data_IF_500894935836
#
_entry.id   IF_500894935836
#
_cell.length_a   1.000
_cell.length_b   1.000
_cell.length_c   1.000
_cell.angle_alpha   90.00
_cell.angle_beta   90.00
_cell.angle_gamma   90.00
#
_symmetry.space_group_name_H-M   'P 1'
#
loop_
_entity.id
_entity.type
_entity.pdbx_description
1 polymer ?
#
# COMPACT_ATOMS: atom_id res chain seq x y z
N UNK A 1 35.92 -12.82 -16.16
CA UNK A 1 35.86 -11.88 -15.15
C UNK A 1 34.71 -11.08 -15.44
N UNK A 2 33.56 -11.29 -15.28
CA UNK A 2 32.43 -10.23 -14.76
C UNK A 2 31.97 -9.55 -13.38
N UNK A 3 32.58 -8.63 -13.33
CA UNK A 3 32.73 -7.93 -12.20
C UNK A 3 31.73 -6.71 -12.25
N UNK A 4 30.22 -7.03 -12.60
CA UNK A 4 29.46 -5.61 -13.01
C UNK A 4 27.82 -6.26 -12.60
N UNK A 5 28.09 -7.20 -12.02
CA UNK A 5 26.53 -7.53 -11.94
C UNK A 5 26.33 -7.87 -10.22
N UNK A 6 27.20 -8.01 -9.44
CA UNK A 6 26.83 -7.76 -8.00
C UNK A 6 26.12 -6.65 -7.32
N UNK A 7 26.57 -5.73 -7.62
CA UNK A 7 25.59 -4.27 -7.00
C UNK A 7 24.30 -4.26 -7.25
N UNK A 8 23.73 -4.70 -8.61
CA UNK A 8 22.20 -4.66 -8.72
C UNK A 8 21.19 -5.45 -8.02
N UNK A 9 21.94 -7.10 -7.62
CA UNK A 9 20.74 -8.05 -7.10
C UNK A 9 20.62 -7.44 -5.47
N UNK A 10 21.66 -6.54 -4.60
CA UNK A 10 21.15 -5.90 -3.69
C UNK A 10 20.24 -5.38 -3.64
N UNK A 11 19.80 -4.21 -5.05
CA UNK A 11 18.67 -3.36 -4.79
C UNK A 11 17.18 -4.44 -4.75
N UNK A 12 17.00 -5.35 -5.54
CA UNK A 12 15.98 -6.53 -5.73
C UNK A 12 15.95 -6.82 -4.18
N UNK A 13 16.69 -7.39 -3.55
CA UNK A 13 16.74 -7.38 -1.80
C UNK A 13 16.54 -7.05 -1.20
N UNK A 14 16.66 -5.43 -1.17
CA UNK A 14 16.40 -4.47 0.07
C UNK A 14 15.22 -4.00 -0.17
N UNK A 15 14.74 -3.90 -1.59
CA UNK A 15 13.38 -3.36 -1.73
C UNK A 15 11.86 -3.73 -0.76
N UNK A 16 11.87 -5.07 -0.77
CA UNK A 16 11.26 -6.00 0.15
C UNK A 16 11.59 -6.04 1.51
N UNK A 17 12.35 -5.95 2.22
CA UNK A 17 12.86 -5.43 3.43
C UNK A 17 12.81 -4.11 3.94
N UNK A 18 13.15 -3.00 3.12
CA UNK A 18 12.60 -1.73 3.32
C UNK A 18 10.91 -1.18 3.21
N UNK A 19 10.13 -1.90 2.68
CA UNK A 19 8.76 -2.06 2.64
C UNK A 19 8.32 -2.78 3.52
N UNK A 20 8.82 -3.97 4.06
CA UNK A 20 8.47 -4.74 5.45
C UNK A 20 8.84 -3.71 6.70
N UNK A 21 10.15 -3.11 6.79
CA UNK A 21 10.46 -2.34 7.64
C UNK A 21 9.83 -0.78 7.68
N UNK A 22 9.34 -0.39 6.61
CA UNK A 22 8.02 0.50 6.59
C UNK A 22 6.68 0.30 6.94
N UNK A 23 6.16 -1.09 6.49
CA UNK A 23 4.83 -1.65 6.95
C UNK A 23 4.80 -1.81 8.52
N UNK A 24 5.42 -2.46 9.47
CA UNK A 24 5.24 -2.87 10.46
C UNK A 24 5.88 -1.44 11.62
N UNK A 25 6.86 -0.70 11.18
CA UNK A 25 6.61 0.85 11.59
C UNK A 25 5.73 1.58 11.63
N UNK A 26 5.46 1.66 11.00
CA UNK A 26 3.58 2.96 10.52
C UNK A 26 2.70 1.73 10.96
N UNK A 27 2.86 0.75 10.89
CA UNK A 27 1.66 -0.08 11.59
C UNK A 27 1.05 -0.12 13.12
N UNK A 28 2.34 -0.04 13.20
CA UNK A 28 2.72 -0.34 15.13
C UNK A 28 2.41 1.18 15.77
N UNK A 29 3.09 2.00 14.80
CA UNK A 29 3.02 3.65 15.20
C UNK A 29 1.38 4.27 14.82
N UNK A 30 0.41 3.67 13.53
CA UNK A 30 -0.91 3.78 13.48
C UNK A 30 -2.04 3.11 14.55
N UNK A 31 -1.48 1.74 15.65
CA UNK A 31 -1.94 1.08 16.45
C UNK A 31 -1.47 1.70 17.88
N UNK A 32 -0.79 2.30 18.26
CA UNK A 32 -0.08 3.09 19.51
C UNK A 32 -0.66 4.61 19.48
N UNK A 33 -0.66 5.15 18.16
CA UNK A 33 -1.35 6.92 18.10
C UNK A 33 -2.40 7.25 17.12
N UNK A 34 -2.56 6.40 16.10
CA UNK A 34 -3.92 6.67 15.24
C UNK A 34 -4.83 6.19 16.06
N UNK A 35 -6.08 6.80 15.38
CA UNK A 35 -7.41 6.39 15.75
C UNK A 35 -8.07 5.16 14.95
N UNK A 36 -9.53 5.36 14.89
CA UNK A 36 -9.78 3.98 14.26
C UNK A 36 -9.93 3.98 13.00
N UNK A 37 -9.67 5.25 12.01
CA UNK A 37 -9.67 5.09 10.73
C UNK A 37 -8.47 5.00 10.59
N UNK A 38 -6.94 5.29 11.22
CA UNK A 38 -5.96 4.81 10.71
C UNK A 38 -5.66 3.37 10.97
N UNK A 39 -6.15 2.95 12.25
CA UNK A 39 -5.87 1.88 12.80
C UNK A 39 -6.69 0.47 11.48
N UNK A 40 -8.22 0.97 11.10
CA UNK A 40 -8.36 -0.04 9.95
C UNK A 40 -8.41 0.40 8.98
N UNK A 41 -6.99 1.42 8.43
CA UNK A 41 -6.50 1.59 7.17
C UNK A 41 -5.14 0.89 7.17
N UNK A 42 -4.47 0.33 8.53
CA UNK A 42 -3.53 -0.28 8.76
C UNK A 42 -3.87 -1.85 8.99
N UNK A 43 -5.03 -2.15 9.48
CA UNK A 43 -5.56 -3.28 9.19
C UNK A 43 -5.39 -4.04 7.50
N UNK A 44 -6.09 -3.07 6.82
CA UNK A 44 -6.35 -2.97 5.41
C UNK A 44 -5.05 -3.59 4.69
N UNK A 45 -4.17 -2.57 4.86
CA UNK A 45 -2.67 -2.86 4.13
C UNK A 45 -2.19 -3.98 4.61
N UNK A 46 -2.19 -4.27 6.30
CA UNK A 46 -1.46 -5.72 6.82
C UNK A 46 -2.46 -6.71 5.64
N UNK A 47 -3.50 -6.81 5.49
CA UNK A 47 -4.48 -7.84 5.36
C UNK A 47 -3.97 -7.81 3.61
N UNK A 48 -3.96 -7.03 3.16
CA UNK A 48 -3.87 -6.63 1.06
C UNK A 48 -2.26 -7.07 1.29
N UNK A 49 -1.43 -6.72 1.58
CA UNK A 49 0.20 -7.32 1.91
C UNK A 49 0.39 -9.05 1.87
N UNK A 50 -0.16 -9.52 3.02
CA UNK A 50 -0.39 -10.71 3.21
C UNK A 50 -1.31 -11.27 2.66
N UNK A 51 -2.75 -11.68 1.92
CA UNK A 51 -3.59 -11.66 1.27
C UNK A 51 -2.61 -11.83 -0.29
N UNK A 52 -2.17 -10.93 -0.80
CA UNK A 52 -1.89 -11.29 -2.19
C UNK A 52 -0.43 -11.99 -1.87
N UNK A 53 0.46 -11.98 -0.71
CA UNK A 53 1.68 -13.12 -0.84
C UNK A 53 1.30 -14.46 -0.76
N UNK A 54 0.15 -14.98 -0.64
CA UNK A 54 -0.50 -16.05 -0.09
C UNK A 54 -1.32 -16.51 -1.72
N UNK A 55 -1.66 -15.59 -2.69
CA UNK A 55 -2.57 -16.00 -3.86
C UNK A 55 -1.41 -15.71 -4.69
N UNK A 56 -0.24 -15.04 -4.47
CA UNK A 56 0.86 -15.34 -5.27
C UNK A 56 0.83 -16.37 -6.06
N UNK A 57 1.13 -16.85 -7.57
CA UNK A 57 1.54 -18.58 -7.95
C UNK A 57 2.95 -18.28 -8.62
N UNK A 58 4.17 -18.61 -7.87
CA UNK A 58 5.54 -18.27 -8.76
C UNK A 58 5.87 -19.24 -9.82
N UNK A 59 4.87 -19.13 -10.57
CA UNK A 59 4.73 -19.95 -12.47
C UNK A 59 5.82 -20.00 -13.29
N UNK A 60 6.44 -18.33 -12.79
CA UNK A 60 7.39 -17.81 -13.72
C UNK A 60 6.77 -16.76 -15.14
N UNK A 61 5.51 -16.96 -15.11
CA UNK A 61 4.66 -16.26 -15.89
C UNK A 61 3.47 -14.88 -15.08
N UNK A 62 4.10 -14.69 -13.97
CA UNK A 62 3.78 -13.82 -13.23
C UNK A 62 4.21 -12.60 -14.04
N UNK A 63 3.72 -11.74 -13.63
CA UNK A 63 3.66 -10.22 -14.67
C UNK A 63 3.48 -10.04 -15.82
N UNK A 64 3.00 -11.43 -16.64
CA UNK A 64 2.87 -11.22 -17.80
C UNK A 64 1.32 -11.35 -18.12
N UNK A 65 0.50 -12.09 -16.96
CA UNK A 65 -0.97 -12.01 -17.68
C UNK A 65 -1.43 -11.10 -16.29
N UNK A 66 -2.97 -10.86 -16.01
CA UNK A 66 -3.61 -9.85 -15.10
C UNK A 66 -3.77 -10.81 -14.19
N UNK A 67 -3.15 -10.76 -12.98
CA UNK A 67 -3.34 -11.30 -11.70
C UNK A 67 -4.63 -11.41 -11.01
N UNK A 68 -5.75 -12.07 -11.47
CA UNK A 68 -6.88 -11.52 -11.28
C UNK A 68 -7.38 -11.73 -9.50
N UNK A 69 -6.93 -12.78 -8.88
CA UNK A 69 -6.67 -12.60 -7.49
C UNK A 69 -6.31 -11.62 -6.85
N UNK A 70 -5.08 -11.09 -7.02
CA UNK A 70 -4.57 -9.94 -6.50
C UNK A 70 -5.13 -8.62 -7.06
N UNK A 71 -5.81 -8.38 -8.42
CA UNK A 71 -6.47 -7.42 -8.58
C UNK A 71 -8.12 -7.44 -7.80
N UNK A 72 -8.40 -8.41 -7.07
CA UNK A 72 -9.77 -8.88 -6.79
C UNK A 72 -9.43 -8.03 -5.02
N UNK A 73 -8.43 -9.00 -4.75
CA UNK A 73 -7.48 -8.13 -3.33
C UNK A 73 -7.95 -6.69 -3.22
N UNK A 74 -6.67 -5.82 -4.12
CA UNK A 74 -6.43 -4.38 -4.25
C UNK A 74 -8.04 -4.04 -4.55
N UNK A 75 -8.86 -4.90 -5.08
CA UNK A 75 -10.18 -4.06 -5.16
C UNK A 75 -10.62 -3.77 -4.00
N UNK A 76 -11.47 -5.19 -3.42
CA UNK A 76 -11.39 -4.98 -1.84
C UNK A 76 -10.91 -3.95 -1.02
N UNK A 77 -9.58 -3.64 -1.22
CA UNK A 77 -8.67 -3.19 -0.12
C UNK A 77 -9.11 -1.44 -0.39
N UNK A 78 -9.42 -1.15 -2.10
CA UNK A 78 -9.85 0.61 -2.49
C UNK A 78 -11.03 0.61 -2.05
N UNK A 79 -12.07 -0.17 -2.07
CA UNK A 79 -13.94 0.10 -1.24
C UNK A 79 -13.39 -0.08 0.53
N UNK A 80 -12.57 -0.68 0.90
CA UNK A 80 -12.43 -0.23 2.30
C UNK A 80 -11.92 1.16 2.43
N UNK A 81 -11.14 1.48 1.47
CA UNK A 81 -10.46 3.09 1.70
C UNK A 81 -11.41 3.83 1.29
N UNK A 82 -12.10 3.79 0.44
CA UNK A 82 -13.40 4.97 -0.10
C UNK A 82 -14.17 4.61 1.33
N UNK A 83 -14.99 3.65 1.77
CA UNK A 83 -15.33 3.89 3.15
C UNK A 83 -15.11 4.57 3.88
N UNK A 84 -13.59 4.31 3.78
CA UNK A 84 -12.69 4.65 4.98
C UNK A 84 -12.82 5.99 4.87
N UNK A 85 -13.04 7.22 3.70
CA UNK A 85 -12.77 8.17 3.33
C UNK A 85 -14.03 8.90 3.30
N UNK A 86 -15.10 8.29 3.12
CA UNK A 86 -16.45 8.63 3.07
C UNK A 86 -17.02 8.70 4.77
N UNK A 87 -16.62 8.08 5.75
CA UNK A 87 -16.98 7.97 7.13
C UNK A 87 -16.13 9.42 7.90
N UNK A 88 -14.59 9.52 7.13
CA UNK A 88 -13.37 10.58 8.19
C UNK A 88 -14.18 11.89 7.70
N UNK A 89 -13.59 12.62 9.12
CA UNK A 89 -13.63 13.96 8.54
C UNK A 89 -12.64 14.55 8.20
N UNK A 90 -11.26 13.64 7.61
CA UNK A 90 -10.44 14.00 7.10
C UNK A 90 -10.27 13.15 5.73
N UNK A 91 -9.61 14.58 5.03
CA UNK A 91 -9.30 14.45 3.15
C UNK A 91 -7.69 13.53 3.24
N UNK A 92 -7.04 12.56 3.88
CA UNK A 92 -5.95 11.68 3.80
C UNK A 92 -6.58 10.79 3.60
N UNK A 93 -7.46 9.71 3.75
CA UNK A 93 -8.12 8.72 3.44
C UNK A 93 -8.55 8.79 1.54
N UNK A 94 -8.60 9.78 1.17
CA UNK A 94 -9.28 10.31 -0.42
C UNK A 94 -8.04 9.89 -0.91
N UNK A 95 -6.99 10.55 -0.56
CA UNK A 95 -5.66 10.02 -1.08
C UNK A 95 -5.08 9.06 -1.79
N UNK A 96 -5.03 7.94 -0.40
CA UNK A 96 -4.94 6.73 -0.33
C UNK A 96 -5.76 5.73 -1.27
N UNK A 97 -7.24 6.16 -0.64
CA UNK A 97 -8.21 5.56 -2.62
C UNK A 97 -7.41 5.88 -3.66
N UNK A 98 -7.10 6.84 -3.97
CA UNK A 98 -6.26 7.36 -5.22
C UNK A 98 -5.44 6.85 -5.90
N UNK A 99 -4.44 6.35 -4.84
CA UNK A 99 -3.16 5.78 -5.03
C UNK A 99 -3.30 4.11 -5.15
N UNK A 100 -4.62 3.90 -4.68
CA UNK A 100 -4.98 2.30 -4.73
C UNK A 100 -5.76 2.14 -6.16
N UNK A 101 -6.19 3.08 -6.66
CA UNK A 101 -7.07 2.97 -7.83
C UNK A 101 -5.82 3.26 -8.90
N UNK A 102 -4.63 3.66 -8.88
CA UNK A 102 -3.57 3.62 -9.90
C UNK A 102 -2.79 2.33 -9.79
N UNK A 103 -2.93 1.67 -8.47
CA UNK A 103 -2.24 0.22 -8.24
C UNK A 103 -3.46 -0.66 -9.08
N UNK A 104 -5.01 -0.39 -9.22
CA UNK A 104 -5.49 -1.05 -9.94
C UNK A 104 -5.18 -1.04 -11.47
N UNK A 105 -4.94 0.33 -11.94
CA UNK A 105 -4.82 0.72 -13.76
C UNK A 105 -3.69 -0.35 -14.08
N UNK A 106 -2.45 -0.09 -12.59
CA UNK A 106 -1.71 -0.59 -13.09
C UNK A 106 -1.74 -2.26 -13.45
N UNK A 107 -2.31 -3.18 -12.57
CA UNK A 107 -3.09 -4.27 -12.95
C UNK A 107 -3.44 -4.51 -14.29
N UNK A 108 -3.84 -3.13 -15.10
CA UNK A 108 -4.32 -3.81 -16.50
C UNK A 108 -3.05 -3.75 -17.42
N UNK A 109 -2.15 -3.20 -17.11
CA UNK A 109 -0.93 -3.06 -18.07
C UNK A 109 -0.91 -4.24 -18.93
N UNK A 110 -0.41 -5.71 -18.30
CA UNK A 110 -0.16 -6.89 -19.28
C UNK A 110 -1.42 -6.90 -20.47
N UNK A 111 -2.73 -6.21 -20.73
CA UNK A 111 -3.28 -6.04 -21.52
C UNK A 111 -2.73 -5.68 -22.88
N UNK A 112 -2.15 -3.96 -22.57
CA UNK A 112 -1.50 -3.53 -23.51
C UNK A 112 -0.17 -4.60 -24.24
N UNK A 113 -0.17 -4.46 -25.70
CA UNK A 113 0.69 -4.45 -26.20
C UNK A 113 2.01 -4.22 -26.13
N UNK A 114 3.02 -5.25 -26.03
CA UNK A 114 4.43 -5.02 -25.87
C UNK A 114 4.85 -3.95 -24.35
N UNK A 115 3.79 -4.43 -23.15
CA UNK A 115 3.76 -4.41 -21.91
C UNK A 115 5.18 -5.17 -21.55
N UNK A 116 6.16 -4.39 -20.87
CA UNK A 116 7.50 -5.19 -20.08
C UNK A 116 7.05 -5.21 -18.72
N UNK A 117 7.10 -6.94 -18.51
CA UNK A 117 6.71 -6.98 -17.07
C UNK A 117 7.53 -6.35 -16.35
N UNK A 118 8.84 -5.87 -16.21
CA UNK A 118 9.47 -4.97 -15.24
C UNK A 118 8.72 -3.85 -15.04
N UNK A 119 7.53 -2.99 -16.15
CA UNK A 119 7.20 -1.82 -15.87
C UNK A 119 5.54 -2.45 -15.12
N UNK A 120 5.21 -3.04 -15.04
CA UNK A 120 4.16 -3.44 -14.34
C UNK A 120 4.46 -4.30 -13.07
N UNK A 121 5.20 -4.99 -12.45
CA UNK A 121 5.91 -5.46 -11.06
C UNK A 121 5.86 -3.68 -10.55
N UNK A 122 7.13 -2.81 -11.33
CA UNK A 122 7.37 -1.58 -10.76
C UNK A 122 6.35 -1.11 -10.44
N UNK A 123 5.28 -0.44 -11.67
CA UNK A 123 4.07 0.46 -10.65
C UNK A 123 2.83 -0.26 -10.41
N UNK A 124 2.65 -1.49 -10.26
CA UNK A 124 2.10 -2.15 -8.94
C UNK A 124 2.46 -1.92 -7.25
N UNK A 125 3.86 -1.59 -7.31
CA UNK A 125 4.89 -1.85 -6.21
C UNK A 125 5.30 -0.42 -5.75
N UNK A 126 5.25 0.39 -6.81
CA UNK A 126 5.44 2.12 -6.32
C UNK A 126 4.79 3.03 -5.22
N UNK A 127 3.14 2.25 -5.53
CA UNK A 127 2.34 3.17 -4.69
C UNK A 127 2.02 2.91 -3.83
N UNK A 128 2.73 1.55 -3.42
CA UNK A 128 2.33 1.38 -2.05
C UNK A 128 3.41 1.83 -1.10
N UNK A 129 4.47 2.48 -1.54
CA UNK A 129 5.49 3.19 -0.60
C UNK A 129 5.26 4.75 0.05
N UNK A 130 4.34 5.53 -1.11
CA UNK A 130 3.98 6.88 -0.53
C UNK A 130 2.62 6.76 0.07
N UNK A 131 1.79 5.73 0.03
CA UNK A 131 0.53 5.39 1.02
C UNK A 131 1.31 5.10 2.58
N UNK A 132 2.28 4.25 2.64
CA UNK A 132 2.18 4.37 4.11
C UNK A 132 2.70 5.52 4.61
N UNK A 133 3.54 6.36 3.94
CA UNK A 133 4.35 7.77 4.12
C UNK A 133 3.00 8.34 4.78
N UNK A 134 2.11 8.66 3.42
CA UNK A 134 0.94 9.40 3.90
C UNK A 134 0.35 8.78 5.19
N UNK A 135 0.01 7.63 5.55
CA UNK A 135 -0.69 6.98 6.55
C UNK A 135 0.16 7.66 7.77
N UNK A 136 1.10 7.22 7.43
CA UNK A 136 2.39 8.02 8.90
C UNK A 136 1.83 9.01 9.20
N UNK A 137 2.19 10.46 8.36
CA UNK A 137 1.29 11.35 8.46
C UNK A 137 0.37 12.10 9.29
N UNK A 138 -0.67 11.11 8.80
CA UNK A 138 -1.78 10.73 8.96
C UNK A 138 -1.93 11.01 10.94
N UNK A 139 -1.08 9.79 10.92
CA UNK A 139 -1.15 9.38 12.76
C UNK A 139 -0.48 10.46 13.44
N UNK A 140 0.59 11.15 12.43
CA UNK A 140 1.27 12.11 13.26
C UNK A 140 0.50 13.49 13.21
N UNK A 141 -0.60 14.22 12.67
CA UNK A 141 -1.14 15.08 12.18
C UNK A 141 -2.12 15.23 13.29
N UNK A 142 -2.42 14.05 13.76
CA UNK A 142 -3.63 14.12 14.59
C UNK A 142 -3.27 15.46 16.01
N UNK A 143 -4.11 16.39 15.85
CA UNK A 143 -4.08 17.28 16.68
C UNK A 143 -4.13 16.75 17.88
N UNK A 144 -4.27 17.33 18.96
CA UNK A 144 -4.21 16.69 20.37
C UNK A 144 -5.71 17.21 21.09
N UNK A 145 -6.62 17.23 20.62
CA UNK A 145 -7.69 18.16 20.17
C UNK A 145 -9.07 17.44 20.41
N UNK A 146 -8.89 16.39 21.60
CA UNK A 146 -9.98 16.33 22.39
C UNK A 146 -9.47 16.79 23.91
N UNK A 147 -8.92 17.26 24.26
CA UNK A 147 -7.85 17.87 25.61
C UNK A 147 -9.08 19.12 25.66
N UNK A 148 -9.67 19.81 24.74
CA UNK A 148 -10.49 20.96 24.48
C UNK A 148 -11.78 21.23 24.82
N UNK A 149 -12.29 20.38 24.24
CA UNK A 149 -13.63 20.08 24.31
C UNK A 149 -14.57 19.47 25.50
N UNK A 150 -13.29 19.34 26.40
CA UNK A 150 -14.05 18.95 28.10
C UNK A 150 -13.73 19.73 29.05
N UNK A 151 -13.73 21.12 28.34
CA UNK A 151 -13.44 22.31 29.27
C UNK A 151 -14.53 23.62 28.98
N UNK A 152 -15.48 22.72 28.24
CA UNK A 152 -16.84 23.53 28.07
C UNK A 152 -17.94 23.25 28.32
N UNK A 153 -18.47 21.99 29.22
CA UNK A 153 -19.00 21.80 29.87
C UNK A 153 -19.09 22.61 31.64
#
# INVERSE_FOLDING_TARGET
MNLSYHWWDHIWTFRPLAYGILMWTVSVYAFRRGGWEERLTAVGFLANSYLTLMVIVPDGNQYHRVEALVLSIDIIFLVQLILTALRSRRFWPMWLAAMQGMTILAHLLPLMPHALPIIYRDATALWSYPMWFVLALAVGNRPAQQARYGDSE
#
